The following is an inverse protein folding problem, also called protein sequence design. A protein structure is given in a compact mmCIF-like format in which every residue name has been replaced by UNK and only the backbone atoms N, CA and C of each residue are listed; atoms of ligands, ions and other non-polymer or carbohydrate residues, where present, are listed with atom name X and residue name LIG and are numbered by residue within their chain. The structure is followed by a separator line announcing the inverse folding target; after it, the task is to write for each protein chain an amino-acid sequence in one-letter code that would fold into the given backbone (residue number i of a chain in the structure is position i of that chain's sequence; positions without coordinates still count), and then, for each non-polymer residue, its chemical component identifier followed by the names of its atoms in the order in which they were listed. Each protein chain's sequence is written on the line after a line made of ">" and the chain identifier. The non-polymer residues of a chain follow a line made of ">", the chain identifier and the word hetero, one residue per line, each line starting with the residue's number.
data_IF_528674566660
#
_entry.id   IF_528674566660
#
_cell.length_a   1.000
_cell.length_b   1.000
_cell.length_c   1.000
_cell.angle_alpha   90.00
_cell.angle_beta   90.00
_cell.angle_gamma   90.00
#
_symmetry.space_group_name_H-M   'P 1'
#
loop_
_entity.id
_entity.type
_entity.pdbx_description
1 polymer ?
#
# COMPACT_ATOMS: atom_id res chain seq x y z
N UNK A 1 30.25 0.35 16.11
CA UNK A 1 29.04 -0.93 16.38
C UNK A 1 27.90 0.43 16.64
N UNK A 2 27.70 0.86 15.26
CA UNK A 2 26.33 0.77 14.92
C UNK A 2 25.27 0.62 14.37
N UNK A 3 25.51 -0.72 13.74
CA UNK A 3 24.99 -1.45 13.08
C UNK A 3 23.65 -2.17 13.62
N UNK A 4 23.34 -2.37 15.28
CA UNK A 4 22.70 -2.85 16.03
C UNK A 4 21.34 -2.49 15.95
N UNK A 5 21.29 -1.44 16.08
CA UNK A 5 20.27 -0.20 16.03
C UNK A 5 19.77 0.00 15.17
N UNK A 6 19.95 -0.26 13.86
CA UNK A 6 18.93 0.40 12.44
C UNK A 6 18.40 -0.83 11.90
N UNK A 7 18.38 -2.28 12.32
CA UNK A 7 17.79 -3.32 11.70
C UNK A 7 16.68 -3.03 12.92
N UNK A 8 16.65 -3.28 14.03
CA UNK A 8 15.86 -2.83 15.30
C UNK A 8 14.81 -1.80 15.03
N UNK A 9 14.77 -0.54 14.82
CA UNK A 9 14.23 0.28 14.08
C UNK A 9 12.97 -0.05 12.60
N UNK A 10 14.10 -0.74 11.79
CA UNK A 10 13.44 -0.78 10.79
C UNK A 10 12.43 -1.91 10.70
N UNK A 11 12.70 -2.91 11.59
CA UNK A 11 11.61 -4.24 11.77
C UNK A 11 10.17 -3.47 12.98
N UNK A 12 10.39 -2.76 13.28
CA UNK A 12 9.06 -1.94 13.56
C UNK A 12 8.28 -1.12 13.01
N UNK A 13 9.01 -0.59 12.30
CA UNK A 13 8.80 0.51 11.03
C UNK A 13 8.03 -0.64 10.57
N UNK A 14 8.52 -1.56 9.39
CA UNK A 14 7.88 -2.66 8.61
C UNK A 14 6.69 -3.17 9.32
N UNK A 15 6.87 -3.67 10.02
CA UNK A 15 5.74 -4.44 10.95
C UNK A 15 4.76 -3.19 11.06
N UNK A 16 5.00 -2.15 11.47
CA UNK A 16 3.46 -1.15 11.77
C UNK A 16 2.85 -0.88 10.52
N UNK A 17 3.81 -0.59 9.59
CA UNK A 17 3.24 -0.42 8.24
C UNK A 17 2.55 -1.95 7.52
N UNK A 18 2.74 -3.23 8.12
CA UNK A 18 1.91 -3.96 7.46
C UNK A 18 0.83 -4.30 8.26
N UNK A 19 1.20 -3.74 9.55
CA UNK A 19 -0.28 -3.78 10.40
C UNK A 19 -1.18 -3.20 9.79
N UNK A 20 -0.65 -1.64 9.80
CA UNK A 20 -1.66 -0.73 9.03
C UNK A 20 -2.28 -1.21 7.89
N UNK A 21 -1.42 -1.42 7.00
CA UNK A 21 -2.33 -2.18 5.66
C UNK A 21 -2.97 -2.91 5.89
N UNK A 22 -2.66 -4.16 6.86
CA UNK A 22 -3.74 -5.13 7.11
C UNK A 22 -5.12 -4.60 8.03
N UNK A 23 -5.07 -3.72 8.40
CA UNK A 23 -5.75 -2.90 9.52
C UNK A 23 -6.79 -1.79 8.33
N UNK A 24 -6.73 -1.85 6.92
CA UNK A 24 -6.53 -0.47 6.29
C UNK A 24 -6.67 0.73 7.18
N UNK A 25 -5.82 1.11 7.73
CA UNK A 25 -5.76 2.20 8.36
C UNK A 25 -5.18 3.59 7.67
N UNK A 26 -5.72 3.82 7.15
CA UNK A 26 -5.05 5.03 5.70
C UNK A 26 -4.37 6.45 6.68
N UNK A 27 -4.88 6.18 7.70
CA UNK A 27 -4.33 7.26 9.09
C UNK A 27 -2.70 6.89 9.37
N UNK A 28 -2.94 5.95 9.94
CA UNK A 28 -1.39 5.35 10.09
C UNK A 28 -0.40 5.09 9.08
N UNK A 29 -1.01 4.62 7.72
CA UNK A 29 -0.06 4.91 6.70
C UNK A 29 0.78 6.06 6.56
N UNK A 30 -0.10 6.73 6.69
CA UNK A 30 -0.13 8.68 6.03
C UNK A 30 1.03 8.92 6.93
N UNK A 31 1.35 8.84 8.10
CA UNK A 31 1.95 8.72 9.31
C UNK A 31 3.64 8.52 8.99
N UNK A 32 3.33 7.48 8.59
CA UNK A 32 4.67 6.11 7.80
C UNK A 32 5.60 7.23 6.76
N UNK A 33 4.91 7.40 6.10
CA UNK A 33 5.24 7.60 4.54
C UNK A 33 5.74 9.67 4.72
N UNK A 34 6.52 9.51 3.87
CA UNK A 34 7.12 11.59 4.22
C UNK A 34 6.09 11.93 3.10
N UNK A 35 6.15 13.24 3.14
CA UNK A 35 4.81 14.77 2.22
C UNK A 35 5.19 14.38 0.54
N UNK A 36 6.12 13.96 0.37
CA UNK A 36 7.01 13.77 -0.88
C UNK A 36 7.07 12.45 -1.50
N UNK A 37 6.24 11.34 -0.74
CA UNK A 37 6.36 9.82 -0.62
C UNK A 37 5.75 9.84 -2.33
N UNK A 38 6.77 8.76 -2.95
CA UNK A 38 6.12 8.06 -4.03
C UNK A 38 5.43 7.15 -4.00
N UNK A 39 4.64 6.27 -4.63
CA UNK A 39 3.59 5.19 -4.20
C UNK A 39 3.61 4.25 -6.08
N UNK A 40 4.41 3.83 -5.97
CA UNK A 40 4.25 2.76 -7.75
C UNK A 40 3.72 2.06 -7.97
N UNK A 41 2.52 1.33 -8.30
CA UNK A 41 2.07 0.14 -8.58
C UNK A 41 2.58 -0.69 -9.73
N UNK A 42 3.77 -1.25 -9.79
CA UNK A 42 4.18 -1.78 -10.79
C UNK A 42 3.93 -2.27 -11.88
N UNK A 43 2.91 -3.47 -11.80
CA UNK A 43 1.97 -4.08 -12.59
C UNK A 43 0.98 -3.33 -14.04
N UNK A 44 1.10 -2.12 -12.97
CA UNK A 44 0.18 -0.93 -13.84
C UNK A 44 0.33 0.23 -14.36
N UNK A 45 2.03 0.22 -13.79
CA UNK A 45 2.72 1.68 -14.46
C UNK A 45 1.91 3.16 -13.86
N UNK A 46 1.14 3.19 -12.35
CA UNK A 46 0.88 4.13 -11.92
C UNK A 46 1.31 4.49 -10.91
N UNK A 47 2.38 5.45 -10.48
CA UNK A 47 2.72 6.12 -9.56
C UNK A 47 1.82 7.64 -8.91
N UNK A 48 1.39 7.48 -7.98
CA UNK A 48 0.90 8.03 -6.86
C UNK A 48 2.00 8.93 -6.38
N UNK A 49 2.15 10.89 -6.13
CA UNK A 49 3.14 11.85 -5.97
C UNK A 49 2.64 12.47 -5.23
N UNK A 50 3.46 12.03 -3.41
CA UNK A 50 3.39 13.48 -2.60
C UNK A 50 1.82 12.37 -1.46
N UNK A 51 2.36 13.34 -0.41
CA UNK A 51 1.04 13.01 -0.03
C UNK A 51 -0.41 12.95 -0.32
N UNK A 52 -0.84 14.00 -1.17
CA UNK A 52 -2.25 14.12 -1.61
C UNK A 52 -2.91 13.41 -2.01
N UNK A 53 -1.83 12.93 -3.53
CA UNK A 53 -2.25 11.38 -4.98
C UNK A 53 -2.47 10.56 -4.02
N UNK A 54 -1.16 9.86 -2.79
CA UNK A 54 -0.96 8.85 -1.88
C UNK A 54 -2.72 8.52 -1.45
N UNK A 55 -3.03 9.79 -0.64
CA UNK A 55 -4.09 9.35 -0.05
C UNK A 55 -5.92 9.37 -0.49
N UNK A 56 -4.87 10.09 -1.79
CA UNK A 56 -6.50 9.49 -2.60
C UNK A 56 -6.41 8.09 -3.31
N UNK A 57 -5.52 7.50 -3.75
CA UNK A 57 -4.74 6.53 -4.11
C UNK A 57 -5.67 5.49 -2.93
N UNK A 58 -5.11 5.38 -1.51
CA UNK A 58 -5.38 4.61 -0.53
C UNK A 58 -7.04 4.61 -0.69
N UNK A 59 -7.15 5.60 -0.67
CA UNK A 59 -8.84 6.17 -0.30
C UNK A 59 -10.00 5.27 -1.90
N UNK A 60 -8.57 5.02 -3.04
CA UNK A 60 -9.65 4.33 -3.73
C UNK A 60 -9.58 2.79 -3.66
N UNK A 61 -8.46 2.57 -3.03
CA UNK A 61 -8.52 0.85 -2.31
C UNK A 61 -9.26 0.31 -1.27
N UNK A 62 -9.66 1.49 -0.57
CA UNK A 62 -11.04 1.61 0.36
C UNK A 62 -12.01 0.95 -0.08
N UNK A 63 -12.26 1.34 -0.92
CA UNK A 63 -13.91 1.52 -1.65
C UNK A 63 -14.24 0.29 -2.57
N UNK A 64 -12.56 0.11 -2.96
CA UNK A 64 -12.73 -1.46 -4.27
C UNK A 64 -13.07 -2.69 -3.13
N UNK A 65 -12.67 -2.40 -1.69
CA UNK A 65 -12.77 -3.50 -0.22
C UNK A 65 -13.97 -3.86 0.41
N UNK A 66 -14.44 -4.78 -0.29
CA UNK A 66 -16.11 -4.62 0.79
C UNK A 66 -16.21 -5.06 2.27
N UNK A 67 -16.53 -4.45 2.84
CA UNK A 67 -16.46 -4.66 4.48
C UNK A 67 -16.05 -5.01 5.23
N UNK A 68 -14.73 -4.16 6.28
CA UNK A 68 -14.52 -4.17 7.40
C UNK A 68 -14.14 -5.48 8.00
N UNK A 69 -15.38 -6.28 8.18
CA UNK A 69 -15.92 -7.62 8.83
C UNK A 69 -14.95 -8.55 7.94
N UNK A 70 -14.78 -9.32 6.93
CA UNK A 70 -14.54 -10.41 6.36
C UNK A 70 -12.73 -10.46 5.85
N UNK A 71 -11.90 -10.20 7.16
CA UNK A 71 -11.01 -10.94 7.15
C UNK A 71 -9.93 -10.86 5.70
N UNK A 72 -9.70 -9.33 5.97
CA UNK A 72 -8.00 -9.47 4.78
C UNK A 72 -6.94 -10.05 6.30
N UNK A 73 -6.42 -11.00 5.69
CA UNK A 73 -5.30 -11.28 6.71
C UNK A 73 -3.93 -11.15 5.46
N UNK A 74 -2.88 -10.53 6.28
CA UNK A 74 -1.72 -10.33 5.81
C UNK A 74 -0.92 -11.27 6.80
N UNK A 75 -0.11 -11.46 5.85
CA UNK A 75 1.13 -12.17 6.59
C UNK A 75 2.76 -11.90 5.96
N UNK A 76 3.70 -11.99 6.59
CA UNK A 76 4.81 -11.17 6.53
C UNK A 76 5.49 -12.73 6.23
N UNK A 77 6.03 -12.92 4.78
CA UNK A 77 6.61 -13.98 4.26
C UNK A 77 8.00 -13.99 4.93
N UNK A 78 8.69 -13.02 4.60
CA UNK A 78 10.04 -12.79 4.66
C UNK A 78 10.50 -11.24 4.31
N UNK A 79 11.59 -11.05 5.01
CA UNK A 79 12.33 -9.70 4.51
C UNK A 79 13.39 -9.33 4.90
N UNK A 80 13.85 -7.97 4.33
CA UNK A 80 15.28 -8.13 4.21
C UNK A 80 15.81 -6.61 3.85
N UNK A 81 16.92 -5.81 4.49
CA UNK A 81 16.83 -4.69 4.51
C UNK A 81 18.68 -4.41 4.12
N UNK A 82 18.77 -3.19 3.50
CA UNK A 82 20.13 -2.65 3.66
C UNK A 82 19.73 -1.33 4.48
N UNK A 83 20.97 -0.51 4.62
CA UNK A 83 20.75 0.88 5.30
C UNK A 83 19.24 1.90 5.11
N UNK A 84 19.31 1.67 3.75
CA UNK A 84 18.27 2.71 3.49
C UNK A 84 16.80 1.66 2.66
N UNK A 85 16.78 0.50 2.11
CA UNK A 85 15.73 -0.16 1.58
C UNK A 85 15.38 -1.07 2.84
N UNK A 86 14.19 -1.10 2.24
CA UNK A 86 13.33 -2.50 2.98
C UNK A 86 12.72 -3.26 1.85
N UNK A 87 12.56 -4.67 1.68
CA UNK A 87 11.88 -5.68 1.00
C UNK A 87 11.23 -6.29 1.74
N UNK A 88 10.08 -6.34 1.77
CA UNK A 88 9.11 -7.19 2.63
C UNK A 88 8.13 -8.09 1.33
N UNK A 89 8.03 -9.58 1.85
CA UNK A 89 8.01 -10.07 0.73
C UNK A 89 5.81 -10.33 1.75
N UNK A 90 4.97 -10.33 1.22
CA UNK A 90 3.58 -10.62 1.96
C UNK A 90 3.01 -11.58 1.41
N UNK A 91 1.72 -12.11 1.80
CA UNK A 91 0.79 -12.66 1.21
C UNK A 91 -0.43 -11.93 2.17
N UNK A 92 -1.43 -11.72 0.64
CA UNK A 92 -2.33 -11.21 1.16
C UNK A 92 -3.49 -12.16 1.01
N UNK A 93 -4.34 -12.05 1.52
CA UNK A 93 -5.68 -13.29 1.38
C UNK A 93 -7.06 -12.43 1.91
N UNK A 94 -7.60 -11.92 0.51
CA UNK A 94 -8.93 -11.41 1.08
C UNK A 94 -10.36 -11.67 0.19
N UNK A 95 -11.12 -11.85 0.90
CA UNK A 95 -12.43 -12.26 0.22
C UNK A 95 -12.81 -11.28 -0.87
N UNK A 96 -13.18 -11.62 -2.08
CA UNK A 96 -13.37 -10.96 -3.63
C UNK A 96 -14.93 -10.50 -3.33
N UNK A 97 -15.42 -9.23 -3.33
CA UNK A 97 -16.50 -8.20 -3.09
C UNK A 97 -17.53 -8.93 -3.77
N UNK A 98 -17.44 -9.47 -4.91
CA UNK A 98 -18.38 -10.15 -6.27
C UNK A 98 -18.67 -11.61 -5.56
N UNK A 99 -17.79 -12.37 -5.04
CA UNK A 99 -18.14 -13.46 -4.41
C UNK A 99 -17.18 -13.55 -3.01
N UNK A 100 -18.04 -13.61 -2.03
CA UNK A 100 -17.56 -13.12 -0.76
C UNK A 100 -17.12 -14.30 -0.17
N UNK A 101 -17.56 -16.02 -0.70
CA UNK A 101 -17.24 -17.01 0.01
C UNK A 101 -16.06 -17.48 -0.96
N UNK A 102 -15.46 -16.79 -2.06
CA UNK A 102 -14.48 -17.03 -2.60
C UNK A 102 -12.87 -15.98 -1.83
N UNK A 103 -11.90 -16.66 -1.40
CA UNK A 103 -10.72 -16.36 -0.84
C UNK A 103 -9.88 -16.01 -2.13
N UNK A 104 -9.25 -15.04 -2.17
CA UNK A 104 -7.85 -14.85 -3.24
C UNK A 104 -6.82 -14.57 -2.48
N UNK A 105 -5.47 -14.95 -2.48
CA UNK A 105 -4.50 -15.32 -2.35
C UNK A 105 -3.52 -14.50 -2.92
N UNK A 106 -2.80 -13.19 -2.57
CA UNK A 106 -2.12 -12.64 -3.76
C UNK A 106 -0.89 -12.34 -2.90
N UNK A 107 0.21 -12.89 -3.56
CA UNK A 107 1.96 -11.92 -3.46
C UNK A 107 1.98 -11.08 -3.69
N UNK A 108 2.43 -10.42 -2.69
CA UNK A 108 2.87 -8.72 -2.96
C UNK A 108 4.47 -8.87 -2.28
N UNK A 109 5.10 -8.01 -2.98
CA UNK A 109 6.88 -7.77 -2.72
C UNK A 109 6.75 -5.98 -2.73
N UNK A 110 6.65 -5.50 -1.65
CA UNK A 110 7.09 -4.12 -1.14
C UNK A 110 8.71 -4.23 -0.92
N UNK A 111 8.86 -3.10 -1.77
CA UNK A 111 10.36 -1.81 -1.75
C UNK A 111 10.03 -1.29 -1.35
N UNK A 112 10.71 -0.51 -0.24
CA UNK A 112 10.21 0.49 0.29
C UNK A 112 11.61 1.46 0.41
N UNK A 113 11.54 2.33 0.06
CA UNK A 113 12.93 3.46 0.46
C UNK A 113 12.77 4.68 1.40
N UNK A 114 13.92 4.39 2.73
CA UNK A 114 13.09 5.31 3.93
C UNK A 114 14.57 6.34 3.54
N UNK A 115 14.44 7.98 4.37
CA UNK A 115 14.49 8.62 4.44
C UNK A 115 14.23 9.41 5.55
N UNK A 116 14.67 9.94 6.54
CA UNK A 116 14.65 10.50 7.91
C UNK A 116 13.70 10.09 8.01
N UNK A 117 13.32 8.86 8.38
CA UNK A 117 12.73 8.10 9.52
C UNK A 117 11.62 8.00 9.19
N UNK A 118 11.01 7.92 7.95
CA UNK A 118 9.64 7.97 7.21
C UNK A 118 9.97 6.79 5.96
N UNK A 119 9.25 6.46 5.08
CA UNK A 119 9.33 6.09 3.55
C UNK A 119 8.96 7.18 3.08
N UNK A 120 9.85 7.43 1.86
CA UNK A 120 9.47 8.28 0.87
C UNK A 120 9.61 7.51 -0.62
N UNK A 121 9.16 6.33 -0.69
CA UNK A 121 9.31 5.46 -1.70
C UNK A 121 8.44 4.10 -1.12
N UNK A 122 7.59 4.26 -2.11
CA UNK A 122 6.92 2.65 -1.86
C UNK A 122 7.00 1.58 -3.23
N UNK A 123 7.34 1.20 -3.72
CA UNK A 123 6.88 0.47 -5.18
C UNK A 123 6.30 -1.03 -4.86
N UNK A 124 5.22 -1.22 -5.48
CA UNK A 124 4.47 -2.70 -5.18
C UNK A 124 4.18 -3.08 -5.87
N UNK A 125 4.86 -5.06 -5.89
CA UNK A 125 5.12 -5.59 -7.44
C UNK A 125 3.86 -6.75 -6.68
N UNK A 126 3.12 -6.72 -7.56
CA UNK A 126 2.19 -8.35 -7.44
C UNK A 126 1.77 -8.43 -8.76
N UNK A 127 0.97 -10.03 -8.90
CA UNK A 127 0.31 -10.44 -10.07
C UNK A 127 -1.19 -10.35 -9.72
N UNK A 128 -1.74 -9.48 -10.54
CA UNK A 128 -3.31 -9.98 -10.61
C UNK A 128 -3.45 -10.62 -11.28
N UNK A 129 -4.33 -11.77 -11.32
CA UNK A 129 -5.51 -12.76 -11.75
C UNK A 129 -6.24 -11.72 -13.03
N UNK A 130 -6.73 -12.59 -14.01
CA UNK A 130 -7.64 -11.48 -15.16
C UNK A 130 -9.04 -12.44 -14.40
N UNK A 131 -10.00 -11.96 -14.17
CA UNK A 131 -10.01 -10.35 -15.17
C UNK A 131 -9.66 -9.40 -13.83
N UNK A 132 -9.18 -9.75 -12.35
CA UNK A 132 -8.96 -8.53 -11.61
C UNK A 132 -7.85 -7.43 -12.76
N UNK A 133 -7.28 -7.88 -12.94
CA UNK A 133 -6.27 -6.84 -13.93
C UNK A 133 -7.10 -5.70 -14.87
N UNK A 134 -8.35 -6.29 -14.98
CA UNK A 134 -8.91 -4.88 -15.62
C UNK A 134 -9.73 -4.01 -15.17
N UNK A 135 -10.37 -4.58 -13.89
CA UNK A 135 -10.95 -3.56 -12.71
C UNK A 135 -10.11 -2.39 -12.30
N UNK A 136 -8.86 -3.09 -12.27
CA UNK A 136 -7.47 -2.29 -11.95
C UNK A 136 -6.91 -1.21 -12.54
N UNK A 137 -7.07 -1.47 -13.53
CA UNK A 137 -6.86 -0.18 -14.42
C UNK A 137 -7.46 0.85 -14.55
N UNK A 138 -8.40 0.89 -13.76
CA UNK A 138 -9.74 1.67 -13.76
C UNK A 138 -9.17 3.02 -12.60
N UNK A 139 -8.20 2.39 -11.35
CA UNK A 139 -7.35 2.82 -10.37
C UNK A 139 -6.73 4.34 -10.43
N UNK A 140 -6.05 4.47 -11.87
CA UNK A 140 -6.01 5.54 -11.93
C UNK A 140 -6.83 6.89 -12.32
N UNK A 141 -7.59 6.39 -13.06
CA UNK A 141 -9.01 7.60 -14.03
C UNK A 141 -9.44 7.67 -12.14
N UNK A 142 -9.68 6.60 -11.59
CA UNK A 142 -10.91 7.12 -10.16
C UNK A 142 -10.22 7.89 -9.29
N UNK A 143 -8.87 7.66 -9.19
CA UNK A 143 -8.13 8.39 -8.52
C UNK A 143 -7.75 9.68 -8.90
N UNK A 144 -7.55 10.28 -10.05
CA UNK A 144 -7.53 11.99 -11.06
C UNK A 144 -9.07 12.29 -10.68
N UNK A 145 -10.09 11.80 -10.73
CA UNK A 145 -11.36 11.78 -10.51
C UNK A 145 -11.73 12.39 -9.00
N UNK A 146 -11.19 11.78 -8.21
CA UNK A 146 -11.32 11.93 -6.48
C UNK A 146 -10.33 13.33 -6.47
N UNK A 147 -9.27 13.75 -7.18
CA UNK A 147 -8.23 14.43 -6.53
C UNK A 147 -8.85 15.96 -6.83
N UNK A 148 -9.80 15.80 -8.44
CA UNK A 148 -10.61 16.97 -9.17
C UNK A 148 -11.23 17.68 -8.32
N UNK A 149 -12.65 16.62 -8.18
CA UNK A 149 -13.57 16.76 -7.10
C UNK A 149 -13.05 17.76 -5.71
N UNK A 150 -11.61 17.09 -5.15
CA UNK A 150 -11.06 17.96 -3.92
C UNK A 150 -10.77 19.02 -3.49
N UNK A 151 -10.31 19.45 -5.29
CA UNK A 151 -10.10 20.66 -5.99
C UNK A 151 -10.74 21.89 -5.92
N UNK A 152 -12.02 21.20 -6.44
CA UNK A 152 -13.64 22.23 -6.32
C UNK A 152 -13.30 23.22 -5.67
N UNK A 153 -13.92 24.13 -5.42
CA UNK A 153 -14.06 25.52 -4.55
C UNK A 153 -15.80 24.74 -4.17
N UNK A 154 -15.76 24.63 -2.26
CA UNK A 154 -16.93 24.46 -2.07
C UNK A 154 -17.96 25.79 -2.58
N UNK A 155 -18.83 25.66 -2.90
CA UNK A 155 -19.52 26.70 -3.07
C UNK A 155 -20.30 27.11 -2.09
#
# INVERSE_FOLDING_TARGET
>A
MEGHNIAKVNDGLIKEFVDAMAADDKVRILKLISDHCTWLVVPWGYTAKGREEVEAFLGVAETTRTHKDQGQKIEINRWFTDDEYLCVEITNVASLSVLPNVKASQRICLVLHMSGGKFDSVHEYFSAPFPLNLLIRLVPLITRIRLAARRRPKK
#
